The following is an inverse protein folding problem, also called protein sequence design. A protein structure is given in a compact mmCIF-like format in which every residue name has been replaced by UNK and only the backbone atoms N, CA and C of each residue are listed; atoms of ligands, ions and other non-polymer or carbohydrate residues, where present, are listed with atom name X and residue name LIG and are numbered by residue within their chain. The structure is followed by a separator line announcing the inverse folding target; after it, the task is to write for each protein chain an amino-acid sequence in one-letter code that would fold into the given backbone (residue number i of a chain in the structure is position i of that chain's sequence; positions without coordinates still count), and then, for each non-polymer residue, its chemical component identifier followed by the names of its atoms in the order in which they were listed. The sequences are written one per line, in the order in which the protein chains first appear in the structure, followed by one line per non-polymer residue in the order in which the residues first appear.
data_IF_169843090768
#
_entry.id   IF_169843090768
#
_cell.length_a   1.000
_cell.length_b   1.000
_cell.length_c   1.000
_cell.angle_alpha   90.00
_cell.angle_beta   90.00
_cell.angle_gamma   90.00
#
_symmetry.space_group_name_H-M   'P 1'
#
loop_
_entity.id
_entity.type
_entity.pdbx_description
1 polymer ?
#
# COMPACT_ATOMS: atom_id res chain seq x y z
N UNK A 1 12.66 -0.73 33.69
CA UNK A 1 13.06 0.69 32.90
C UNK A 1 14.22 0.54 31.44
N UNK A 2 13.94 -0.07 30.66
CA UNK A 2 14.62 -0.04 29.18
C UNK A 2 14.72 0.99 28.36
N UNK A 3 15.65 1.66 28.37
CA UNK A 3 16.20 3.16 27.73
C UNK A 3 15.09 3.72 27.03
N UNK A 4 14.77 4.86 26.82
CA UNK A 4 14.13 5.68 26.20
C UNK A 4 14.75 5.72 24.69
N UNK A 5 14.27 4.85 23.82
CA UNK A 5 14.60 4.23 22.27
C UNK A 5 14.34 5.94 22.25
N UNK A 6 15.31 6.56 20.66
CA UNK A 6 14.28 7.58 20.24
C UNK A 6 13.49 7.39 19.58
N UNK A 7 12.34 8.25 20.07
CA UNK A 7 10.76 8.26 20.35
C UNK A 7 10.69 9.35 19.08
N UNK A 8 10.44 8.10 17.52
CA UNK A 8 9.61 9.05 16.27
C UNK A 8 8.64 9.34 15.79
N UNK A 9 8.15 9.83 15.04
CA UNK A 9 6.99 9.72 14.28
C UNK A 9 7.17 9.16 12.86
N UNK A 10 8.47 9.25 12.66
CA UNK A 10 9.01 8.63 11.28
C UNK A 10 9.26 7.18 11.47
N UNK A 11 8.92 6.59 10.44
CA UNK A 11 9.29 4.96 10.58
C UNK A 11 10.81 4.87 9.47
N UNK A 12 11.27 4.39 10.61
CA UNK A 12 12.78 3.72 10.32
C UNK A 12 12.86 2.66 9.77
N UNK A 13 13.03 2.12 8.52
CA UNK A 13 12.92 1.40 8.36
C UNK A 13 14.16 0.48 7.75
N UNK A 14 14.91 -0.77 7.66
CA UNK A 14 16.11 -1.07 7.54
C UNK A 14 17.10 0.05 6.17
N UNK A 15 18.42 0.06 6.54
CA UNK A 15 19.36 0.83 5.75
C UNK A 15 19.27 0.84 4.19
N UNK A 16 19.45 -0.66 4.30
CA UNK A 16 19.29 -1.27 2.75
C UNK A 16 18.21 -2.44 2.35
N UNK A 17 17.35 -1.95 0.73
CA UNK A 17 16.48 -2.98 0.41
C UNK A 17 16.84 -4.32 0.34
N UNK A 18 15.74 -5.40 0.97
CA UNK A 18 16.08 -6.76 0.73
C UNK A 18 16.89 -7.15 -0.33
N UNK A 19 17.78 -8.25 -0.42
CA UNK A 19 18.34 -8.73 -1.41
C UNK A 19 17.30 -10.08 -1.94
N UNK A 20 16.48 -10.58 -0.96
CA UNK A 20 15.54 -11.74 -1.14
C UNK A 20 14.37 -11.03 -0.85
N UNK A 21 12.90 -11.01 -1.28
CA UNK A 21 11.82 -10.54 -0.45
C UNK A 21 11.82 -11.14 1.08
N UNK A 22 11.89 -12.58 1.29
CA UNK A 22 11.75 -13.05 2.47
C UNK A 22 12.97 -12.60 3.82
N UNK A 23 13.97 -12.10 3.13
CA UNK A 23 14.56 -11.51 4.30
C UNK A 23 14.87 -10.76 5.69
N UNK A 24 13.40 -10.29 5.62
CA UNK A 24 13.26 -9.19 6.62
C UNK A 24 11.64 -10.03 7.17
N UNK A 25 11.24 -11.12 6.53
CA UNK A 25 9.83 -12.13 7.52
C UNK A 25 10.06 -11.38 8.94
N UNK A 26 9.05 -11.16 9.31
CA UNK A 26 9.00 -11.22 10.94
C UNK A 26 9.76 -9.97 11.67
N UNK A 27 10.17 -9.26 11.03
CA UNK A 27 10.89 -8.15 11.15
C UNK A 27 9.89 -7.49 11.86
N UNK A 28 10.47 -6.97 13.26
CA UNK A 28 9.62 -5.93 14.04
C UNK A 28 10.61 -4.66 13.91
N UNK A 29 9.85 -3.74 13.60
CA UNK A 29 10.41 -2.12 13.03
C UNK A 29 10.45 -1.85 14.29
N UNK A 30 11.24 -0.71 14.66
CA UNK A 30 11.52 -0.14 15.58
C UNK A 30 10.35 1.16 15.76
N UNK A 31 9.64 1.35 16.91
CA UNK A 31 8.73 1.63 18.09
C UNK A 31 8.48 3.24 16.81
N UNK A 32 6.77 3.54 17.12
CA UNK A 32 6.66 4.64 16.40
C UNK A 32 6.16 5.24 17.95
N UNK A 33 5.93 6.58 17.82
CA UNK A 33 5.64 7.62 19.04
C UNK A 33 5.10 8.69 18.53
N UNK A 34 3.83 8.84 18.66
CA UNK A 34 2.65 9.81 18.87
C UNK A 34 2.51 10.43 20.10
N UNK A 35 2.57 11.71 20.19
CA UNK A 35 2.72 12.63 21.18
C UNK A 35 1.64 13.77 20.65
N UNK A 36 1.25 14.52 22.01
CA UNK A 36 0.30 15.36 22.11
C UNK A 36 -0.92 15.11 22.65
N UNK A 37 -2.21 16.08 22.79
CA UNK A 37 -3.76 16.04 23.28
C UNK A 37 -4.06 15.34 22.15
N UNK A 38 -5.22 14.41 22.52
CA UNK A 38 -5.67 13.59 21.19
C UNK A 38 -7.01 14.37 20.74
N UNK A 39 -7.86 14.27 19.93
CA UNK A 39 -7.92 12.46 19.24
C UNK A 39 -7.05 12.31 18.50
N UNK A 40 -6.15 11.22 18.68
CA UNK A 40 -5.37 10.53 17.46
C UNK A 40 -6.23 9.48 16.48
N UNK A 41 -6.14 9.88 15.49
CA UNK A 41 -6.59 9.06 14.13
C UNK A 41 -6.14 8.45 13.60
N UNK A 42 -7.26 7.18 13.12
CA UNK A 42 -6.19 6.51 12.14
C UNK A 42 -6.63 6.03 11.11
N UNK A 43 -6.41 6.44 9.65
CA UNK A 43 -7.21 5.67 8.91
C UNK A 43 -6.98 4.21 7.80
N UNK A 44 -8.13 3.28 8.03
CA UNK A 44 -7.37 2.29 7.57
C UNK A 44 -8.21 1.63 5.73
N UNK A 45 -7.82 1.35 4.99
CA UNK A 45 -7.76 1.22 3.61
C UNK A 45 -7.43 -0.26 3.19
N UNK A 46 -8.44 -0.75 2.33
CA UNK A 46 -8.21 -2.40 1.66
C UNK A 46 -8.83 -2.03 0.68
N UNK A 47 -8.67 -3.01 -0.46
CA UNK A 47 -8.93 -3.35 -1.70
C UNK A 47 -9.68 -2.28 -2.60
N UNK A 48 -8.09 -1.51 -2.78
CA UNK A 48 -8.77 -0.01 -3.40
C UNK A 48 -7.68 -0.08 -5.00
N UNK A 49 -6.76 -0.42 -5.37
CA UNK A 49 -6.21 -0.93 -6.13
C UNK A 49 -6.74 -0.55 -7.90
N UNK A 50 -6.44 0.19 -8.69
CA UNK A 50 -7.22 0.12 -9.92
C UNK A 50 -5.68 -0.70 -10.88
N UNK A 51 -6.43 -0.70 -12.40
CA UNK A 51 -5.32 -1.41 -13.29
C UNK A 51 -4.72 0.54 -13.80
N UNK A 52 -3.17 -0.12 -13.60
CA UNK A 52 -1.90 0.98 -14.35
C UNK A 52 -1.63 0.40 -15.67
N UNK A 53 -1.88 0.95 -16.74
CA UNK A 53 -1.82 1.30 -18.13
C UNK A 53 -0.85 1.97 -18.31
N UNK A 54 -0.76 3.03 -17.58
CA UNK A 54 0.32 3.95 -17.87
C UNK A 54 0.49 5.38 -16.77
N UNK A 55 1.57 5.71 -16.68
CA UNK A 55 2.21 6.52 -15.62
C UNK A 55 1.37 7.96 -16.10
N UNK A 56 0.78 8.08 -17.09
CA UNK A 56 0.09 9.43 -17.43
C UNK A 56 -1.61 9.38 -16.89
N UNK A 57 -2.07 8.23 -16.82
CA UNK A 57 -3.49 7.82 -16.55
C UNK A 57 -3.55 8.03 -15.62
N UNK A 58 -4.37 8.16 -14.82
CA UNK A 58 -5.38 7.83 -13.23
C UNK A 58 -5.73 6.18 -13.65
N UNK A 59 -6.05 5.55 -12.80
CA UNK A 59 -5.52 4.02 -12.36
C UNK A 59 -7.26 4.21 -12.65
N UNK A 60 -7.55 2.63 -13.95
CA UNK A 60 -9.26 2.44 -13.58
C UNK A 60 -9.66 1.31 -13.26
N UNK A 61 -10.74 1.43 -12.41
CA UNK A 61 -11.31 0.56 -11.84
C UNK A 61 -11.06 -1.09 -12.34
N UNK A 62 -11.06 -2.10 -11.07
CA UNK A 62 -11.12 -3.47 -12.22
C UNK A 62 -12.31 -3.60 -11.88
N UNK A 63 -13.10 -4.08 -13.24
CA UNK A 63 -14.45 -4.41 -13.31
C UNK A 63 -14.59 -5.84 -14.55
N UNK A 64 -15.58 -6.60 -13.19
CA UNK A 64 -15.75 -7.60 -13.75
C UNK A 64 -16.71 -8.29 -14.74
N UNK A 65 -17.58 -7.18 -15.44
CA UNK A 65 -18.10 -7.14 -16.44
C UNK A 65 -17.59 -7.63 -17.97
N UNK A 66 -16.48 -8.34 -17.82
CA UNK A 66 -16.08 -9.37 -18.84
C UNK A 66 -16.78 -10.80 -18.90
N UNK A 67 -16.61 -10.98 -20.55
CA UNK A 67 -16.94 -11.85 -20.99
C UNK A 67 -17.16 -13.44 -20.00
N UNK A 68 -15.93 -13.42 -19.38
CA UNK A 68 -15.76 -14.21 -18.68
C UNK A 68 -16.76 -14.79 -17.40
N UNK A 69 -17.40 -13.69 -16.84
CA UNK A 69 -18.03 -13.81 -15.49
C UNK A 69 -19.64 -13.96 -16.16
N UNK A 70 -20.69 -15.07 -15.63
CA UNK A 70 -21.37 -15.44 -15.97
C UNK A 70 -22.95 -13.84 -16.07
N UNK A 71 -23.52 -13.33 -17.09
CA UNK A 71 -24.49 -12.83 -17.08
C UNK A 71 -24.73 -12.32 -15.56
N UNK A 72 -25.73 -13.11 -14.65
CA UNK A 72 -26.38 -13.32 -13.54
C UNK A 72 -25.40 -12.72 -11.99
N UNK A 73 -23.56 -12.55 -12.41
CA UNK A 73 -23.27 -12.02 -11.54
C UNK A 73 -23.09 -10.32 -11.93
N UNK A 74 -23.24 -10.03 -12.77
CA UNK A 74 -23.09 -8.37 -13.48
C UNK A 74 -23.88 -8.01 -12.74
N UNK A 75 -23.78 -6.86 -11.95
CA UNK A 75 -24.38 -5.44 -11.70
C UNK A 75 -24.45 -4.57 -12.71
N UNK A 76 -25.54 -3.65 -12.68
CA UNK A 76 -26.18 -2.62 -13.17
C UNK A 76 -24.86 -1.67 -12.94
N UNK A 77 -24.30 -1.30 -14.12
CA UNK A 77 -22.97 -0.47 -14.54
C UNK A 77 -23.37 1.48 -14.18
N UNK A 78 -22.32 1.73 -12.54
CA UNK A 78 -23.29 3.15 -12.59
C UNK A 78 -21.87 4.28 -12.99
N UNK A 79 -22.15 4.86 -14.32
CA UNK A 79 -21.31 5.71 -14.48
C UNK A 79 -20.91 6.93 -13.75
N UNK A 80 -19.64 6.95 -13.39
CA UNK A 80 -19.42 7.77 -12.42
C UNK A 80 -19.14 7.43 -11.23
N UNK A 81 -19.62 5.92 -10.99
CA UNK A 81 -19.19 5.34 -9.71
C UNK A 81 -18.13 4.62 -10.07
N UNK A 82 -18.39 3.76 -10.99
CA UNK A 82 -17.77 2.21 -11.36
C UNK A 82 -16.55 2.19 -12.19
N UNK A 83 -16.05 3.72 -12.64
CA UNK A 83 -15.07 3.77 -13.95
C UNK A 83 -14.26 4.87 -12.76
N UNK A 84 -14.14 5.33 -12.00
CA UNK A 84 -13.61 6.13 -10.81
C UNK A 84 -13.99 5.60 -9.28
N UNK A 85 -13.75 4.59 -8.73
CA UNK A 85 -14.10 3.75 -7.63
C UNK A 85 -13.06 4.64 -6.83
N UNK A 86 -11.89 4.15 -6.93
CA UNK A 86 -10.44 4.15 -6.10
C UNK A 86 -10.28 6.26 -5.96
N UNK A 87 -10.52 6.88 -7.12
CA UNK A 87 -10.56 8.28 -7.00
C UNK A 87 -11.70 8.71 -6.46
N UNK A 88 -12.78 8.21 -5.94
CA UNK A 88 -13.79 8.66 -5.20
C UNK A 88 -13.17 8.73 -3.67
N UNK A 89 -13.07 7.46 -3.27
CA UNK A 89 -11.93 6.77 -2.35
C UNK A 89 -11.17 7.60 -1.76
N UNK A 90 -10.57 7.82 -2.46
CA UNK A 90 -9.30 9.16 -2.47
C UNK A 90 -10.14 10.62 -2.14
N UNK A 91 -10.54 11.24 -2.72
CA UNK A 91 -11.67 11.90 -2.21
C UNK A 91 -12.41 12.07 -0.91
N UNK A 92 -12.97 11.13 -0.99
CA UNK A 92 -13.49 10.77 0.74
C UNK A 92 -12.60 10.87 1.60
N UNK A 93 -11.69 9.70 1.16
CA UNK A 93 -10.48 10.04 2.30
C UNK A 93 -9.87 11.71 2.37
N UNK A 94 -9.71 12.48 1.37
CA UNK A 94 -9.18 13.74 1.64
C UNK A 94 -9.89 14.45 2.55
N UNK A 95 -11.30 14.41 2.11
CA UNK A 95 -11.84 15.68 2.55
C UNK A 95 -12.26 15.13 4.44
N UNK A 96 -12.28 13.60 4.26
CA UNK A 96 -11.93 13.12 5.75
C UNK A 96 -10.75 13.98 7.03
N UNK A 97 -9.76 13.90 6.57
CA UNK A 97 -8.65 14.61 6.59
C UNK A 97 -8.11 15.48 6.93
N UNK A 98 -8.88 16.63 6.16
CA UNK A 98 -9.25 17.95 6.59
C UNK A 98 -9.53 18.56 7.92
N UNK A 99 -10.10 17.51 8.64
CA UNK A 99 -10.33 17.99 10.07
C UNK A 99 -10.04 16.24 11.33
N UNK A 100 -9.64 15.09 10.68
CA UNK A 100 -9.41 14.06 11.70
C UNK A 100 -7.91 14.11 11.27
N UNK A 101 -7.35 14.70 10.24
CA UNK A 101 -5.73 14.72 9.89
C UNK A 101 -4.61 13.46 10.85
N UNK A 102 -5.15 12.48 9.85
CA UNK A 102 -4.33 10.59 10.75
C UNK A 102 -3.06 11.19 10.69
N UNK A 103 -3.12 10.12 11.98
CA UNK A 103 -1.56 10.08 12.11
C UNK A 103 -0.90 9.57 11.17
N UNK A 104 -1.27 8.10 11.10
CA UNK A 104 -0.93 7.09 9.68
C UNK A 104 -2.13 6.55 9.02
N UNK A 105 -2.16 5.70 8.28
CA UNK A 105 -2.57 4.67 7.32
C UNK A 105 -2.55 3.32 7.49
N UNK A 106 -3.21 2.28 8.04
CA UNK A 106 -3.39 1.28 7.92
C UNK A 106 -3.84 0.60 6.27
N UNK A 107 -3.07 -0.10 5.28
CA UNK A 107 -3.47 -0.42 4.21
C UNK A 107 -3.47 -2.51 4.68
N UNK A 108 -4.79 -2.54 3.94
CA UNK A 108 -4.51 -3.98 4.42
C UNK A 108 -4.54 -4.98 2.63
N UNK A 109 -4.04 -4.21 2.31
CA UNK A 109 -3.44 -5.00 0.71
C UNK A 109 -4.92 -4.58 -0.15
N UNK A 110 -4.51 -5.58 -1.07
CA UNK A 110 -5.23 -5.45 -2.54
C UNK A 110 -4.81 -3.75 -3.39
N UNK A 111 -3.08 -3.45 -3.12
CA UNK A 111 -2.77 -2.57 -3.79
C UNK A 111 -2.90 -2.29 -4.88
N UNK A 112 -2.70 -3.22 -6.22
CA UNK A 112 -3.00 -2.92 -7.68
C UNK A 112 -3.57 -4.39 -7.72
N UNK A 113 -4.71 -3.93 -8.18
CA UNK A 113 -5.70 -4.90 -9.13
C UNK A 113 -5.35 -5.10 -10.88
N UNK A 114 -5.75 -5.99 -11.01
CA UNK A 114 -6.19 -7.38 -10.87
C UNK A 114 -5.16 -8.49 -10.67
N UNK A 115 -4.05 -7.87 -11.07
CA UNK A 115 -2.90 -9.10 -10.82
C UNK A 115 -1.35 -8.45 -9.88
N UNK A 116 -1.66 -7.79 -9.33
CA UNK A 116 -0.10 -6.89 -8.74
C UNK A 116 0.07 -5.99 -9.38
N UNK A 117 1.91 -5.99 -9.61
CA UNK A 117 2.70 -5.35 -10.64
C UNK A 117 2.88 -6.42 -11.22
N UNK A 118 3.43 -5.54 -12.59
CA UNK A 118 3.89 -6.39 -13.88
C UNK A 118 5.44 -7.21 -13.59
N UNK A 119 5.66 -7.45 -13.03
CA UNK A 119 6.79 -8.32 -12.86
C UNK A 119 7.02 -9.95 -12.33
N UNK A 120 7.67 -10.79 -12.67
CA UNK A 120 7.62 -11.84 -11.94
C UNK A 120 7.51 -12.15 -10.46
N UNK A 121 6.82 -12.93 -9.61
CA UNK A 121 7.31 -13.04 -8.34
C UNK A 121 9.06 -13.49 -7.79
N UNK A 122 9.14 -14.34 -8.69
CA UNK A 122 10.22 -14.78 -8.53
C UNK A 122 12.17 -13.53 -9.08
N UNK A 123 11.63 -12.27 -9.22
CA UNK A 123 12.46 -11.23 -9.27
C UNK A 123 12.69 -10.27 -8.07
N UNK A 124 13.80 -10.19 -7.92
CA UNK A 124 14.33 -9.21 -6.64
C UNK A 124 13.37 -7.91 -6.44
N UNK A 125 12.75 -7.67 -5.20
CA UNK A 125 12.66 -6.12 -4.81
C UNK A 125 13.43 -5.23 -5.96
N UNK A 126 14.87 -4.99 -6.00
CA UNK A 126 15.45 -4.27 -6.74
C UNK A 126 14.73 -4.33 -7.71
N UNK A 127 13.99 -5.26 -8.50
CA UNK A 127 13.38 -4.99 -9.86
C UNK A 127 12.63 -3.82 -10.18
N UNK A 128 12.13 -3.41 -8.74
CA UNK A 128 11.14 -2.00 -8.91
C UNK A 128 11.31 -1.05 -9.82
N UNK A 129 12.69 -0.65 -10.16
CA UNK A 129 13.24 0.18 -10.70
C UNK A 129 13.52 0.22 -12.44
N UNK A 130 13.85 -1.08 -12.91
CA UNK A 130 13.44 -1.83 -14.28
C UNK A 130 12.61 -1.81 -14.45
N UNK A 131 12.00 -1.94 -16.04
CA UNK A 131 10.85 -1.70 -16.58
C UNK A 131 10.51 -3.23 -16.67
N UNK A 132 8.81 -3.63 -15.81
CA UNK A 132 8.05 -4.84 -16.11
C UNK A 132 7.82 -5.28 -17.53
N UNK A 133 6.99 -6.21 -17.37
CA UNK A 133 6.61 -7.02 -18.38
C UNK A 133 5.69 -5.86 -19.55
N UNK A 134 5.24 -4.86 -18.95
CA UNK A 134 4.91 -4.07 -19.91
C UNK A 134 5.65 -2.67 -20.40
N UNK A 135 6.84 -2.93 -20.07
CA UNK A 135 7.66 -1.73 -19.88
C UNK A 135 7.51 -0.24 -18.64
N UNK A 136 6.63 -0.55 -18.06
CA UNK A 136 6.01 0.56 -16.63
C UNK A 136 7.34 -0.11 -15.95
N UNK A 137 7.66 1.17 -15.35
CA UNK A 137 8.56 0.63 -14.17
C UNK A 137 7.99 0.56 -12.96
N UNK A 138 8.60 -0.45 -11.76
CA UNK A 138 7.38 -0.47 -10.69
C UNK A 138 7.25 1.10 -9.79
N UNK A 139 7.91 2.27 -9.79
CA UNK A 139 8.16 3.15 -9.23
C UNK A 139 6.76 3.89 -10.06
N UNK A 140 6.58 4.14 -11.47
CA UNK A 140 5.97 4.49 -12.19
C UNK A 140 4.45 3.93 -11.69
N UNK A 141 3.96 2.79 -11.48
CA UNK A 141 3.11 2.21 -11.31
C UNK A 141 2.61 2.93 -9.77
N UNK A 142 3.30 2.93 -8.82
CA UNK A 142 3.14 3.83 -7.09
C UNK A 142 3.13 4.89 -7.92
N UNK A 143 3.66 5.98 -8.96
CA UNK A 143 3.17 7.43 -8.82
C UNK A 143 2.05 7.06 -9.01
N UNK A 144 1.21 6.32 -10.47
CA UNK A 144 0.22 6.82 -10.99
C UNK A 144 -0.64 6.30 -10.05
N UNK A 145 -0.89 5.00 -9.27
CA UNK A 145 -1.88 4.32 -8.48
C UNK A 145 -1.85 4.91 -7.28
N UNK A 146 -1.01 5.51 -6.30
CA UNK A 146 -0.89 5.54 -5.09
C UNK A 146 -0.80 7.40 -4.75
N UNK A 147 0.37 7.38 -4.98
CA UNK A 147 1.22 9.44 -4.79
C UNK A 147 0.18 10.33 -5.47
N UNK A 148 -0.31 9.86 -6.74
CA UNK A 148 -0.98 11.01 -7.62
C UNK A 148 -2.13 10.60 -7.05
N UNK A 149 -2.97 9.92 -7.19
CA UNK A 149 -4.61 9.30 -5.99
C UNK A 149 -4.65 9.94 -4.97
N UNK A 150 -3.32 9.82 -4.08
CA UNK A 150 -4.15 10.00 -2.55
C UNK A 150 -3.42 11.48 -1.97
N UNK A 151 -2.39 11.67 -3.19
CA UNK A 151 -1.60 13.18 -2.76
C UNK A 151 -0.87 13.42 -1.53
N UNK A 152 -1.75 14.37 -0.38
CA UNK A 152 -0.76 14.73 0.48
C UNK A 152 -0.85 13.29 1.90
N UNK A 153 -2.04 12.49 1.30
CA UNK A 153 -2.01 11.41 2.19
C UNK A 153 -0.77 10.38 2.19
N UNK A 154 -0.67 10.23 0.66
CA UNK A 154 0.47 9.34 0.56
C UNK A 154 1.72 9.78 1.32
N UNK A 155 1.67 10.94 1.79
CA UNK A 155 2.97 11.82 2.82
C UNK A 155 2.92 11.66 4.11
N UNK A 156 1.94 10.34 4.61
CA UNK A 156 1.53 9.47 5.74
C UNK A 156 2.30 8.30 5.83
N UNK A 157 2.86 8.09 6.98
CA UNK A 157 3.08 6.16 7.23
C UNK A 157 1.71 5.35 6.41
N UNK A 158 2.07 4.92 5.02
CA UNK A 158 1.00 4.10 5.14
C UNK A 158 2.15 2.50 5.23
N UNK A 159 1.05 1.91 6.94
CA UNK A 159 1.66 0.41 6.66
C UNK A 159 1.41 -0.17 5.95
N UNK A 160 1.38 -1.18 5.03
CA UNK A 160 1.10 -1.75 4.06
C UNK A 160 1.42 -3.19 3.79
N UNK A 161 0.41 -4.38 3.62
CA UNK A 161 0.16 -5.56 3.69
C UNK A 161 0.19 -5.90 1.72
N UNK A 162 0.53 -7.21 1.84
CA UNK A 162 -0.46 -7.90 0.62
C UNK A 162 -1.57 -8.14 0.43
N UNK A 163 -2.53 -8.41 -0.58
CA UNK A 163 -3.74 -9.02 -0.58
C UNK A 163 -3.42 -9.98 -1.34
N UNK A 164 -4.37 -10.41 -1.74
CA UNK A 164 -3.87 -12.08 -2.76
C UNK A 164 -4.24 -11.46 -4.24
N UNK A 165 -4.80 -10.21 -4.73
CA UNK A 165 -4.02 -9.62 -6.15
C UNK A 165 -2.96 -9.28 -6.39
N UNK A 166 -1.99 -8.35 -5.18
CA UNK A 166 -0.67 -8.27 -5.05
C UNK A 166 -0.03 -9.83 -5.28
N UNK A 167 -0.39 -10.39 -4.81
CA UNK A 167 0.41 -11.72 -5.50
C UNK A 167 0.25 -12.33 -6.90
N UNK A 168 -0.97 -11.75 -7.64
CA UNK A 168 -0.92 -12.21 -8.61
C UNK A 168 -2.60 -12.58 -9.20
N UNK A 169 -3.14 -12.59 -8.24
CA UNK A 169 -4.71 -12.67 -8.19
C UNK A 169 -4.76 -14.46 -7.99
N UNK A 170 -5.10 -15.12 -9.10
CA UNK A 170 -5.38 -16.08 -9.07
C UNK A 170 -4.25 -17.29 -9.53
N UNK A 171 -3.32 -16.80 -10.13
CA UNK A 171 -2.01 -16.80 -10.54
C UNK A 171 -1.04 -17.07 -9.80
N UNK A 172 -0.98 -16.54 -8.59
CA UNK A 172 -0.12 -15.88 -7.72
C UNK A 172 1.62 -15.97 -8.25
N UNK A 173 1.98 -15.22 -9.63
CA UNK A 173 3.05 -15.14 -9.99
C UNK A 173 3.48 -13.67 -10.39
N UNK A 174 2.98 -12.88 -9.91
CA UNK A 174 3.29 -11.23 -10.27
C UNK A 174 4.06 -10.50 -9.06
N UNK A 175 4.41 -9.54 -8.71
CA UNK A 175 5.94 -8.83 -8.79
C UNK A 175 5.38 -8.66 -7.29
N UNK A 176 5.21 -9.30 -6.38
CA UNK A 176 5.01 -8.90 -4.84
C UNK A 176 6.38 -8.56 -4.15
N UNK A 177 7.37 -9.00 -4.41
CA UNK A 177 8.78 -8.75 -4.26
C UNK A 177 8.76 -6.90 -4.77
N UNK A 178 8.75 -6.30 -5.67
CA UNK A 178 8.67 -4.95 -6.21
C UNK A 178 7.80 -4.32 -4.93
N UNK A 179 6.64 -4.95 -4.85
CA UNK A 179 6.31 -3.82 -3.64
C UNK A 179 6.49 -3.41 -2.50
N UNK A 180 7.45 -4.82 -2.28
CA UNK A 180 8.32 -4.55 -0.84
C UNK A 180 9.71 -3.90 -0.87
N UNK A 181 10.33 -4.15 -2.21
CA UNK A 181 10.96 -3.01 -2.85
C UNK A 181 11.07 -1.09 -2.90
N UNK A 182 9.88 -1.06 -2.73
CA UNK A 182 9.49 -0.14 -3.32
C UNK A 182 9.28 1.09 -1.77
N UNK A 183 9.19 0.28 -0.75
CA UNK A 183 9.54 0.77 0.73
C UNK A 183 10.61 1.26 1.12
N UNK A 184 11.80 1.20 0.03
CA UNK A 184 13.00 1.73 -0.67
C UNK A 184 13.28 2.86 -1.02
N UNK A 185 12.23 2.95 -1.72
CA UNK A 185 12.16 4.02 -2.83
C UNK A 185 11.46 5.13 -2.43
N UNK A 186 10.34 5.36 -1.70
CA UNK A 186 9.31 6.30 -0.85
C UNK A 186 9.26 5.08 0.58
N UNK A 187 10.01 6.14 1.85
CA UNK A 187 9.84 5.55 2.73
C UNK A 187 8.42 5.36 3.87
N UNK A 188 7.18 6.38 2.87
CA UNK A 188 6.19 6.55 3.53
C UNK A 188 5.26 5.27 3.17
N UNK A 189 5.66 4.50 2.14
CA UNK A 189 5.16 3.18 2.24
C UNK A 189 5.94 2.34 2.67
N UNK A 190 5.39 1.63 3.90
CA UNK A 190 5.90 0.98 4.87
C UNK A 190 5.72 -0.95 4.32
N UNK A 191 6.18 -1.49 4.05
CA UNK A 191 6.43 -2.89 3.82
C UNK A 191 7.71 -3.47 3.44
N UNK A 192 8.67 -3.60 4.33
CA UNK A 192 10.02 -3.78 4.46
C UNK A 192 9.86 -5.56 3.94
N UNK A 193 8.95 -6.51 4.59
CA UNK A 193 8.52 -7.74 3.81
C UNK A 193 7.36 -8.16 4.02
N UNK A 194 6.97 -9.90 3.97
CA UNK A 194 5.69 -10.36 3.82
C UNK A 194 4.91 -10.34 4.68
N UNK A 195 5.37 -10.37 5.75
CA UNK A 195 5.01 -9.91 7.10
C UNK A 195 5.95 -8.91 8.45
N UNK A 196 5.33 -8.38 9.19
CA UNK A 196 6.05 -7.23 10.36
C UNK A 196 5.49 -7.02 11.19
N UNK A 197 6.05 -6.64 12.06
CA UNK A 197 5.29 -5.76 13.08
C UNK A 197 5.96 -4.50 13.66
N UNK A 198 4.78 -4.01 14.07
CA UNK A 198 5.28 -2.30 14.55
C UNK A 198 4.45 -2.33 15.87
N UNK A 199 5.08 -1.59 16.81
CA UNK A 199 4.80 -1.03 18.22
C UNK A 199 4.18 0.60 17.25
N UNK A 200 3.29 1.23 18.16
CA UNK A 200 2.70 2.86 18.45
C UNK A 200 2.34 3.21 19.98
N UNK A 201 3.35 3.99 20.62
CA UNK A 201 2.73 4.49 21.38
C UNK A 201 1.99 5.65 21.18
N UNK A 202 0.82 6.00 22.12
CA UNK A 202 0.39 7.38 21.81
C UNK A 202 -0.02 7.30 23.68
N UNK A 203 0.17 9.15 24.12
CA UNK A 203 -0.16 9.20 25.40
C UNK A 203 -0.49 8.27 26.27
N UNK A 204 -1.42 7.68 26.05
CA UNK A 204 -2.18 6.58 27.52
C UNK A 204 -2.13 5.05 27.19
N UNK A 205 -1.59 4.81 25.59
CA UNK A 205 -1.82 3.28 25.13
C UNK A 205 -0.94 2.70 23.99
N UNK A 206 -0.48 2.23 24.12
CA UNK A 206 0.16 1.39 22.91
C UNK A 206 -0.06 0.37 22.30
N UNK A 207 -1.04 0.43 21.23
CA UNK A 207 -0.97 -0.47 20.16
C UNK A 207 0.07 -1.16 19.08
N UNK A 208 -0.15 -2.47 19.13
CA UNK A 208 0.51 -3.35 18.22
C UNK A 208 0.22 -4.05 17.17
N UNK A 209 0.48 -3.69 16.00
CA UNK A 209 0.15 -3.48 14.91
C UNK A 209 0.83 -5.13 14.04
N UNK A 210 0.04 -6.13 13.77
CA UNK A 210 0.61 -6.87 12.96
C UNK A 210 -0.24 -7.52 11.58
N UNK A 211 1.27 -7.23 11.46
CA UNK A 211 1.30 -6.56 9.29
C UNK A 211 1.49 -8.23 8.82
N UNK A 212 0.32 -9.17 8.23
CA UNK A 212 0.23 -10.23 7.92
C UNK A 212 0.09 -10.47 6.55
#
# INVERSE_FOLDING_TARGET
RGGAGECSRKVRLPEKAPLQASDYNGLALPDMCFEGEGPHHVFVIGDWGGLVYSPRMPPIPADKRSKLFPPKFRRDYVVGVDDRAQLLVADKMRKRAMWAAPDYILNVGDNFYVEGLEFSCNSPPSAIYGPGTSGMTGVDAFSSAWQQVYGPLANKPWLSVLGNHDYGGYRMDKGWPQQIGYSFVNYNWIMPARYYMKRMHHPNYTVDVFMV
#
